data_IF_299540396555
#
_entry.id   IF_299540396555
#
_cell.length_a   1.000
_cell.length_b   1.000
_cell.length_c   1.000
_cell.angle_alpha   90.00
_cell.angle_beta   90.00
_cell.angle_gamma   90.00
#
_symmetry.space_group_name_H-M   'P 1'
#
loop_
_entity.id
_entity.type
_entity.pdbx_description
1 polymer ?
#
# COMPACT_ATOMS: atom_id res chain seq x y z
N UNK A 1 18.77 -4.54 -19.43
CA UNK A 1 18.26 -2.67 -19.99
C UNK A 1 17.24 -2.59 -18.36
N UNK A 2 17.88 -1.51 -18.75
CA UNK A 2 17.60 -0.60 -16.82
C UNK A 2 16.38 -0.45 -16.86
N UNK A 3 15.59 -0.81 -15.43
CA UNK A 3 14.40 -0.90 -14.96
C UNK A 3 13.87 0.29 -14.24
N UNK A 4 13.47 1.44 -15.46
CA UNK A 4 13.23 3.00 -14.88
C UNK A 4 11.98 2.52 -13.81
N UNK A 5 12.06 2.59 -12.39
CA UNK A 5 10.99 2.27 -11.45
C UNK A 5 9.85 3.37 -11.61
N UNK A 6 9.18 3.54 -12.25
CA UNK A 6 7.68 4.61 -12.27
C UNK A 6 7.89 4.59 -11.13
N UNK A 7 7.81 6.02 -10.96
CA UNK A 7 7.79 7.01 -9.50
C UNK A 7 6.46 6.89 -9.89
N UNK A 8 5.63 5.68 -9.32
CA UNK A 8 3.71 6.51 -9.39
C UNK A 8 3.39 7.24 -7.66
N UNK A 9 3.79 8.58 -8.15
CA UNK A 9 3.67 9.36 -7.49
C UNK A 9 2.23 9.49 -6.68
N UNK A 10 2.15 8.77 -5.18
CA UNK A 10 0.80 8.82 -4.21
C UNK A 10 1.42 9.76 -3.65
N UNK A 11 -0.04 10.67 -3.48
CA UNK A 11 0.26 11.69 -2.60
C UNK A 11 -1.48 11.57 -1.22
N UNK A 12 -1.36 11.91 -0.64
CA UNK A 12 -2.68 11.75 0.38
C UNK A 12 -2.39 12.97 1.51
N UNK A 13 -3.41 13.68 1.75
CA UNK A 13 -3.57 14.86 1.98
C UNK A 13 -4.83 14.75 3.25
N UNK A 14 -4.81 14.82 4.29
CA UNK A 14 -5.50 14.69 5.86
C UNK A 14 -6.62 15.78 6.11
N UNK A 15 -7.80 15.31 5.76
CA UNK A 15 -8.61 16.50 6.43
C UNK A 15 -8.93 16.35 7.98
N UNK A 16 -8.92 17.71 8.17
CA UNK A 16 -9.29 17.80 9.43
C UNK A 16 -10.38 18.84 10.25
N UNK A 17 -11.19 18.36 11.16
CA UNK A 17 -11.79 19.76 11.69
C UNK A 17 -11.31 20.62 12.63
N UNK A 18 -11.77 21.38 12.93
CA UNK A 18 -10.98 22.73 13.31
C UNK A 18 -10.21 22.22 14.93
N UNK A 19 -10.88 21.06 15.57
CA UNK A 19 -10.35 20.62 16.95
C UNK A 19 -9.45 19.67 16.55
N UNK A 20 -8.39 19.59 15.59
CA UNK A 20 -7.75 18.75 14.95
C UNK A 20 -8.16 16.46 15.32
N UNK A 21 -9.77 16.98 14.91
CA UNK A 21 -10.37 15.52 14.79
C UNK A 21 -9.87 15.18 13.44
N UNK A 22 -9.36 13.92 12.93
CA UNK A 22 -9.40 13.32 11.40
C UNK A 22 -10.86 12.88 10.91
N UNK A 23 -10.96 13.69 9.65
CA UNK A 23 -12.19 13.25 9.07
C UNK A 23 -11.96 12.54 7.79
N UNK A 24 -10.96 12.54 7.32
CA UNK A 24 -10.48 11.71 6.03
C UNK A 24 -9.24 12.00 5.21
N UNK A 25 -9.08 11.06 4.53
CA UNK A 25 -7.96 10.97 3.74
C UNK A 25 -7.89 11.34 1.86
N UNK A 26 -8.00 12.33 1.32
CA UNK A 26 -7.61 12.55 0.40
C UNK A 26 -6.95 11.47 -0.69
N UNK A 27 -6.99 11.02 -1.41
CA UNK A 27 -6.27 9.96 -2.39
C UNK A 27 -5.80 10.56 -3.80
N UNK A 28 -4.37 10.78 -4.21
CA UNK A 28 -3.99 11.19 -5.49
C UNK A 28 -3.04 10.11 -5.60
N UNK A 29 -3.53 9.38 -7.12
CA UNK A 29 -2.66 7.90 -7.28
C UNK A 29 -2.24 8.25 -8.68
N UNK A 30 -1.10 7.96 -9.80
CA UNK A 30 -0.91 8.77 -11.10
C UNK A 30 -0.93 9.68 -11.33
N UNK A 31 -0.84 10.59 -10.66
CA UNK A 31 -1.25 12.00 -10.97
C UNK A 31 -2.84 12.19 -10.55
N UNK A 32 -3.48 11.79 -10.33
CA UNK A 32 -4.95 12.00 -10.48
C UNK A 32 -5.57 12.10 -9.23
N UNK A 33 -6.24 12.78 -8.89
CA UNK A 33 -7.58 12.31 -7.75
C UNK A 33 -8.33 11.52 -8.03
N UNK A 34 -8.65 10.67 -7.07
CA UNK A 34 -8.71 9.07 -7.15
C UNK A 34 -10.28 8.99 -5.71
N UNK A 35 -10.37 10.48 -4.68
CA UNK A 35 -11.12 10.61 -4.34
C UNK A 35 -10.66 10.65 -3.03
N UNK A 36 -11.86 10.65 -2.02
CA UNK A 36 -11.07 10.53 -0.57
C UNK A 36 -11.82 9.60 0.34
N UNK A 37 -11.04 8.82 1.34
CA UNK A 37 -11.41 7.43 2.10
C UNK A 37 -11.59 8.45 3.52
N UNK A 38 -13.06 8.10 3.88
CA UNK A 38 -13.04 8.57 5.20
C UNK A 38 -12.08 8.33 6.52
N UNK A 39 -12.06 8.50 7.65
CA UNK A 39 -11.69 7.94 8.68
C UNK A 39 -12.14 7.22 9.28
N UNK A 40 -12.33 5.69 8.77
CA UNK A 40 -13.02 4.77 9.52
C UNK A 40 -12.02 3.56 9.00
N UNK A 41 -11.47 2.58 9.73
CA UNK A 41 -10.47 1.29 9.55
C UNK A 41 -11.36 1.07 8.39
N UNK A 42 -10.55 0.33 8.05
CA UNK A 42 -11.14 -1.01 6.54
C UNK A 42 -11.27 -0.13 5.25
N UNK A 43 -11.52 1.25 5.25
CA UNK A 43 -11.60 1.99 3.97
C UNK A 43 -10.80 1.97 2.97
N UNK A 44 -11.45 1.54 1.85
CA UNK A 44 -10.38 1.62 0.71
C UNK A 44 -10.40 2.34 -0.64
N UNK A 45 -9.51 2.98 -1.57
CA UNK A 45 -9.46 3.58 -2.77
C UNK A 45 -9.00 2.39 -3.65
N UNK A 46 -9.42 2.14 -5.05
CA UNK A 46 -8.59 1.56 -5.77
C UNK A 46 -8.47 2.37 -7.08
N UNK A 47 -7.32 2.79 -7.43
CA UNK A 47 -7.07 3.53 -8.56
C UNK A 47 -7.27 2.98 -9.78
N UNK A 48 -7.81 3.15 -10.37
CA UNK A 48 -8.43 2.75 -12.07
C UNK A 48 -7.38 2.60 -12.97
N UNK A 49 -6.37 3.34 -12.37
CA UNK A 49 -4.99 3.48 -13.71
C UNK A 49 -3.80 2.67 -13.92
N UNK A 50 -3.89 2.12 -11.92
CA UNK A 50 -2.08 1.54 -11.88
C UNK A 50 -3.35 -0.10 -10.89
N UNK A 51 -4.45 0.07 -10.91
CA UNK A 51 -4.90 -0.94 -10.10
C UNK A 51 -4.35 -1.20 -8.73
N UNK A 52 -3.40 -0.29 -8.34
CA UNK A 52 -3.34 0.02 -6.65
C UNK A 52 -4.18 -0.07 -5.94
N UNK A 53 -4.81 -1.06 -4.45
CA UNK A 53 -5.43 -0.09 -3.25
C UNK A 53 -4.85 0.42 -2.28
N UNK A 54 -5.51 1.50 -2.57
CA UNK A 54 -4.77 2.43 -1.09
C UNK A 54 -6.26 2.13 -0.15
N UNK A 55 -5.64 1.26 0.99
CA UNK A 55 -6.29 1.02 2.09
C UNK A 55 -5.97 1.69 3.42
N UNK A 56 -7.29 2.50 4.30
CA UNK A 56 -6.89 3.08 5.57
C UNK A 56 -6.82 1.97 6.49
N UNK A 57 -5.52 1.96 7.46
CA UNK A 57 -5.97 1.13 8.73
C UNK A 57 -5.69 1.95 9.56
N UNK A 58 -6.57 2.21 10.75
CA UNK A 58 -6.42 2.70 11.90
C UNK A 58 -5.98 2.37 13.01
N UNK A 59 -4.95 2.51 13.38
CA UNK A 59 -3.93 1.61 14.29
C UNK A 59 -4.18 2.06 15.53
N UNK A 60 -3.90 2.18 17.08
CA UNK A 60 -3.71 2.76 18.33
C UNK A 60 -3.16 3.69 18.25
N UNK A 61 -3.96 5.33 17.72
CA UNK A 61 -3.22 6.45 18.11
C UNK A 61 -2.46 6.58 16.63
N UNK A 62 -1.92 6.03 15.73
CA UNK A 62 -1.16 5.94 14.39
C UNK A 62 -1.65 5.08 13.25
N UNK A 63 -1.26 5.87 12.29
CA UNK A 63 -1.93 5.07 10.55
C UNK A 63 -0.84 4.84 9.75
N UNK A 64 -0.60 3.32 9.48
CA UNK A 64 0.53 2.86 8.46
C UNK A 64 -0.45 2.99 6.89
N UNK A 65 0.67 4.10 5.55
CA UNK A 65 -0.12 3.75 4.22
C UNK A 65 1.15 3.01 3.81
N UNK A 66 1.12 1.39 3.30
CA UNK A 66 1.45 1.27 2.37
C UNK A 66 1.25 0.62 1.13
N UNK A 67 1.91 1.43 -0.25
CA UNK A 67 1.34 0.91 -1.33
C UNK A 67 1.54 -0.80 -1.62
N UNK A 68 0.77 -1.53 -2.28
CA UNK A 68 0.76 -2.79 -2.54
C UNK A 68 0.50 -2.60 -3.90
N UNK A 69 1.94 -2.84 -4.76
CA UNK A 69 1.97 -3.19 -6.24
C UNK A 69 1.72 -4.67 -6.08
N UNK A 70 0.35 -4.47 -7.44
CA UNK A 70 -0.05 -5.69 -7.84
C UNK A 70 1.17 -6.95 -8.70
N UNK A 71 1.48 -7.66 -8.30
CA UNK A 71 2.49 -8.42 -8.40
C UNK A 71 2.24 -8.59 -10.12
N UNK A 72 2.83 -7.98 -10.82
CA UNK A 72 2.47 -9.18 -12.47
C UNK A 72 3.28 -10.70 -12.32
N UNK A 73 2.03 -11.01 -13.25
CA UNK A 73 2.42 -12.39 -13.24
C UNK A 73 3.93 -13.15 -13.28
N UNK A 74 5.20 -12.82 -13.36
CA UNK A 74 6.43 -12.66 -14.11
C UNK A 74 7.35 -12.93 -12.64
N UNK A 75 7.26 -13.12 -11.89
CA UNK A 75 8.30 -14.05 -10.75
C UNK A 75 7.66 -15.21 -9.97
N UNK A 76 6.92 -16.14 -11.19
CA UNK A 76 7.11 -17.79 -10.85
C UNK A 76 8.26 -18.04 -11.63
N UNK A 77 9.51 -17.88 -11.24
CA UNK A 77 10.68 -18.91 -12.09
C UNK A 77 11.59 -18.68 -11.14
N UNK A 78 11.52 -19.84 -10.06
CA UNK A 78 12.85 -20.17 -9.40
C UNK A 78 13.54 -19.64 -8.50
N UNK A 79 13.16 -20.16 -7.11
CA UNK A 79 14.50 -20.87 -6.20
C UNK A 79 13.26 -21.78 -5.44
N UNK A 80 13.30 -23.00 -5.92
CA UNK A 80 12.96 -24.50 -5.84
C UNK A 80 14.91 -24.97 -4.98
N UNK A 81 15.25 -24.54 -3.62
CA UNK A 81 15.73 -25.31 -3.10
C UNK A 81 15.51 -25.47 -1.62
N UNK A 82 14.56 -26.33 -1.50
CA UNK A 82 13.94 -27.00 -0.58
C UNK A 82 15.06 -28.34 0.27
N UNK A 83 15.96 -28.04 1.11
CA UNK A 83 15.93 -29.74 1.89
C UNK A 83 16.62 -29.49 3.72
N UNK A 84 15.31 -29.75 4.37
CA UNK A 84 16.06 -29.77 5.93
C UNK A 84 17.36 -30.62 5.47
N UNK A 85 18.35 -30.66 6.67
CA UNK A 85 18.82 -31.64 7.12
C UNK A 85 19.09 -30.94 8.76
N UNK A 86 18.27 -32.03 9.71
CA UNK A 86 18.98 -32.31 11.30
C UNK A 86 19.75 -32.79 11.41
N UNK A 87 20.89 -32.50 12.48
CA UNK A 87 21.36 -33.58 13.61
C UNK A 87 22.13 -32.72 14.92
N UNK A 88 21.56 -32.89 15.97
CA UNK A 88 22.19 -33.44 17.51
C UNK A 88 23.71 -32.64 17.19
N UNK A 89 23.50 -31.97 18.50
CA UNK A 89 24.64 -31.89 19.83
C UNK A 89 25.94 -31.86 19.74
N UNK A 90 26.44 -31.18 20.50
CA UNK A 90 27.12 -30.70 21.32
C UNK A 90 26.70 -29.81 22.83
#
# INVERSE_FOLDING_TARGET
MNQKAKNYNSDYRVNVLNNNTIISVEVTCCGRHIGEMRYKDGESKKCSLCGTVHSMMVQHNHFHIRPIKPESDESLAKDDNKAALNVKVL
#
